data_IF_454295444224
#
_entry.id   IF_454295444224
#
_cell.length_a   1.000
_cell.length_b   1.000
_cell.length_c   1.000
_cell.angle_alpha   90.00
_cell.angle_beta   90.00
_cell.angle_gamma   90.00
#
_symmetry.space_group_name_H-M   'P 1'
#
loop_
_entity.id
_entity.type
_entity.pdbx_description
1 polymer ?
#
# COMPACT_ATOMS: atom_id res chain seq x y z
N UNK A 1 2.35 -13.80 -9.80
CA UNK A 1 2.23 -14.80 -10.17
C UNK A 1 1.04 -15.30 -8.78
N UNK A 2 -0.09 -15.52 -9.03
CA UNK A 2 -0.65 -16.08 -7.29
C UNK A 2 0.09 -17.42 -7.15
N UNK A 3 0.25 -17.73 -5.83
CA UNK A 3 0.81 -19.04 -5.11
C UNK A 3 -0.38 -19.84 -5.38
N UNK A 4 -0.27 -21.06 -6.22
CA UNK A 4 -1.24 -22.25 -6.49
C UNK A 4 -2.23 -22.56 -5.09
N UNK A 5 -1.38 -22.26 -3.97
CA UNK A 5 -2.16 -22.40 -2.33
C UNK A 5 -3.00 -21.30 -2.00
N UNK A 6 -2.74 -20.12 -2.73
CA UNK A 6 -3.44 -18.74 -1.85
C UNK A 6 -5.04 -18.82 -1.45
N UNK A 7 -5.17 -18.70 -0.84
CA UNK A 7 -6.81 -18.57 -0.37
C UNK A 7 -7.48 -17.57 -1.10
N UNK A 8 -8.73 -18.08 -1.64
CA UNK A 8 -9.44 -16.76 -2.45
C UNK A 8 -10.68 -16.01 -1.52
N UNK A 9 -10.60 -15.16 -2.03
CA UNK A 9 -11.04 -14.06 -1.35
C UNK A 9 -12.64 -13.43 -2.13
N UNK A 10 -13.58 -14.10 -1.94
CA UNK A 10 -15.06 -13.70 -2.63
C UNK A 10 -15.82 -12.32 -1.88
N UNK A 11 -16.01 -11.12 -2.45
CA UNK A 11 -16.10 -10.08 -2.04
C UNK A 11 -17.56 -9.23 -2.64
N UNK A 12 -18.65 -10.10 -2.69
CA UNK A 12 -19.91 -9.68 -3.20
C UNK A 12 -20.99 -8.69 -2.57
N UNK A 13 -21.38 -7.97 -3.57
CA UNK A 13 -22.17 -6.97 -3.17
C UNK A 13 -23.50 -7.06 -2.49
N UNK A 14 -23.42 -6.27 -1.21
CA UNK A 14 -24.64 -6.79 -0.58
C UNK A 14 -24.74 -7.91 0.25
N UNK A 15 -23.60 -8.68 0.31
CA UNK A 15 -23.68 -9.83 0.95
C UNK A 15 -22.31 -9.71 2.14
N UNK A 16 -22.29 -10.39 2.95
CA UNK A 16 -21.04 -10.96 3.68
C UNK A 16 -19.98 -11.39 2.74
N UNK A 17 -18.73 -11.04 3.27
CA UNK A 17 -17.43 -11.32 2.39
C UNK A 17 -17.13 -13.37 2.53
N UNK A 18 -16.13 -13.63 1.78
CA UNK A 18 -16.43 -15.43 2.32
C UNK A 18 -14.53 -15.51 1.51
N UNK A 19 -14.41 -16.17 3.19
CA UNK A 19 -12.71 -16.26 2.85
C UNK A 19 -12.77 -17.85 2.91
N UNK A 20 -11.97 -18.30 1.66
CA UNK A 20 -11.91 -19.81 1.22
C UNK A 20 -10.32 -20.37 2.33
N UNK A 21 -10.69 -21.17 1.74
CA UNK A 21 -9.05 -22.12 2.61
C UNK A 21 -8.08 -21.99 1.55
N UNK A 22 -6.52 -21.84 2.46
CA UNK A 22 -5.71 -21.48 1.67
C UNK A 22 -4.48 -20.96 2.59
N UNK A 23 -3.64 -20.62 1.81
CA UNK A 23 -2.57 -19.32 2.15
C UNK A 23 -3.09 -17.98 2.37
N UNK A 24 -3.54 -17.54 3.77
CA UNK A 24 -3.85 -16.50 3.88
C UNK A 24 -2.72 -15.22 4.12
N UNK A 25 -3.09 -13.81 3.68
CA UNK A 25 -2.45 -12.83 3.95
C UNK A 25 -3.29 -11.88 4.75
N UNK A 26 -2.77 -10.67 5.42
CA UNK A 26 -3.42 -9.90 6.03
C UNK A 26 -3.61 -9.03 5.34
N UNK A 27 -3.30 -8.46 4.13
CA UNK A 27 -4.09 -7.83 2.74
C UNK A 27 -5.32 -8.83 2.57
N UNK A 28 -5.58 -9.84 2.59
CA UNK A 28 -7.16 -10.15 2.59
C UNK A 28 -8.09 -10.52 3.81
N UNK A 29 -7.61 -10.33 5.15
CA UNK A 29 -7.84 -10.47 5.46
C UNK A 29 -8.43 -8.34 6.12
N UNK A 30 -7.78 -7.69 5.92
CA UNK A 30 -7.85 -6.65 6.24
C UNK A 30 -9.50 -6.00 4.92
N UNK A 31 -9.22 -6.92 3.41
CA UNK A 31 -9.96 -6.55 2.49
C UNK A 31 -11.66 -7.37 3.13
N UNK A 32 -11.08 -8.60 3.91
CA UNK A 32 -12.53 -9.20 4.30
C UNK A 32 -13.27 -8.17 5.62
N UNK A 33 -12.36 -7.66 6.07
CA UNK A 33 -12.80 -6.29 7.33
C UNK A 33 -13.78 -5.30 6.85
N UNK A 34 -12.84 -4.89 5.76
CA UNK A 34 -13.43 -3.82 5.28
C UNK A 34 -14.58 -4.03 4.47
N UNK A 35 -15.23 -4.83 4.15
CA UNK A 35 -16.44 -5.60 3.33
C UNK A 35 -17.60 -6.11 4.22
N UNK A 36 -16.72 -7.01 5.25
CA UNK A 36 -18.21 -6.92 6.90
C UNK A 36 -18.61 -5.74 7.20
N UNK A 37 -17.40 -4.55 7.65
CA UNK A 37 -18.21 -3.14 8.03
C UNK A 37 -19.21 -2.51 6.93
N UNK A 38 -18.80 -2.90 5.51
CA UNK A 38 -19.70 -2.24 4.50
C UNK A 38 -21.04 -2.96 4.69
N UNK A 39 -21.32 -4.25 5.09
CA UNK A 39 -22.26 -5.26 4.68
C UNK A 39 -22.96 -4.87 6.19
N UNK A 40 -22.36 -4.52 7.34
CA UNK A 40 -22.98 -4.63 8.60
C UNK A 40 -23.44 -3.40 8.69
N UNK A 41 -22.94 -2.45 7.92
CA UNK A 41 -23.90 -0.93 7.78
C UNK A 41 -24.86 -0.86 6.70
N UNK A 42 -25.35 -1.66 5.57
CA UNK A 42 -26.09 -1.45 4.97
C UNK A 42 -27.08 -2.57 5.67
N UNK A 43 -26.90 -3.41 6.25
CA UNK A 43 -28.31 -4.28 6.96
C UNK A 43 -28.64 -3.53 8.13
N UNK A 44 -27.54 -2.44 8.42
CA UNK A 44 -27.99 -2.23 9.91
C UNK A 44 -27.81 -3.02 10.88
N UNK A 45 -26.75 -4.15 11.12
CA UNK A 45 -26.69 -5.17 12.15
C UNK A 45 -26.02 -4.46 13.12
N UNK A 46 -26.57 -5.16 14.19
CA UNK A 46 -25.69 -4.36 15.56
C UNK A 46 -24.85 -5.23 16.17
N UNK A 47 -23.80 -4.16 16.80
CA UNK A 47 -22.59 -4.17 17.15
C UNK A 47 -22.47 -5.64 17.71
N UNK A 48 -23.26 -6.02 18.45
CA UNK A 48 -23.51 -7.45 19.07
C UNK A 48 -24.10 -9.07 18.22
N UNK A 49 -24.23 -8.38 17.10
CA UNK A 49 -24.76 -9.40 15.96
C UNK A 49 -23.41 -9.50 14.94
N UNK A 50 -22.48 -8.59 14.98
CA UNK A 50 -21.60 -8.54 14.04
C UNK A 50 -20.61 -10.01 13.81
N UNK A 51 -20.41 -10.06 14.77
CA UNK A 51 -19.46 -11.24 14.66
C UNK A 51 -19.92 -13.08 14.12
N UNK A 52 -21.50 -13.06 14.88
CA UNK A 52 -22.51 -14.25 14.58
C UNK A 52 -22.48 -14.72 12.84
N UNK A 53 -23.22 -13.28 12.01
CA UNK A 53 -23.24 -13.02 10.87
C UNK A 53 -21.67 -13.19 10.11
N UNK A 54 -20.74 -13.35 10.57
CA UNK A 54 -19.43 -13.35 9.76
C UNK A 54 -18.53 -14.48 9.61
N UNK A 55 -19.04 -15.19 11.31
CA UNK A 55 -17.56 -15.89 11.52
C UNK A 55 -18.02 -17.64 10.78
N UNK A 56 -19.16 -17.69 10.16
CA UNK A 56 -19.21 -19.05 9.10
C UNK A 56 -19.15 -18.35 7.53
N UNK A 57 -18.04 -17.38 7.48
CA UNK A 57 -17.87 -16.43 6.03
C UNK A 57 -15.99 -17.21 6.39
N UNK A 58 -15.71 -17.84 7.15
CA UNK A 58 -14.43 -18.12 7.09
C UNK A 58 -14.45 -19.63 7.02
N UNK A 59 -13.63 -19.95 5.95
CA UNK A 59 -13.54 -21.56 5.64
C UNK A 59 -12.63 -22.57 5.34
N UNK A 60 -11.52 -21.50 6.24
CA UNK A 60 -10.26 -22.03 6.82
C UNK A 60 -10.09 -23.04 7.43
N UNK A 61 -9.76 -24.26 7.29
CA UNK A 61 -9.98 -25.66 8.21
C UNK A 61 -9.45 -25.14 9.99
N UNK A 62 -8.57 -24.36 9.95
CA UNK A 62 -7.44 -23.56 11.26
C UNK A 62 -8.68 -22.58 12.22
N UNK A 63 -10.22 -22.34 11.09
CA UNK A 63 -10.86 -21.39 11.75
C UNK A 63 -11.86 -22.04 12.58
N UNK A 64 -12.38 -23.18 11.56
CA UNK A 64 -13.62 -24.08 11.54
C UNK A 64 -13.42 -25.12 12.65
N UNK A 65 -12.22 -25.20 12.70
CA UNK A 65 -11.84 -26.77 13.85
C UNK A 65 -12.04 -25.91 15.25
N UNK A 66 -11.30 -24.36 15.72
CA UNK A 66 -11.25 -23.59 16.40
C UNK A 66 -12.93 -23.29 16.79
N UNK A 67 -13.60 -22.98 15.60
CA UNK A 67 -15.30 -22.86 15.74
C UNK A 67 -15.96 -24.01 16.21
N UNK A 68 -15.47 -25.40 15.82
CA UNK A 68 -16.27 -26.09 16.43
C UNK A 68 -16.54 -26.79 17.67
N UNK A 69 -16.02 -26.50 18.34
CA UNK A 69 -15.67 -26.30 19.90
C UNK A 69 -16.96 -25.46 20.27
N UNK A 70 -18.00 -26.02 21.17
CA UNK A 70 -19.22 -25.17 21.30
C UNK A 70 -19.11 -24.07 22.20
N UNK A 71 -17.91 -24.13 23.16
CA UNK A 71 -17.66 -22.91 24.01
C UNK A 71 -17.11 -21.73 23.45
N UNK A 72 -16.10 -22.16 22.49
CA UNK A 72 -15.28 -21.55 21.92
C UNK A 72 -15.89 -20.58 20.72
N UNK A 73 -17.17 -21.44 20.19
CA UNK A 73 -18.13 -20.51 18.92
C UNK A 73 -18.73 -19.68 20.09
N UNK A 74 -19.25 -19.83 21.08
CA UNK A 74 -20.02 -19.04 22.45
C UNK A 74 -19.41 -18.11 22.49
N UNK A 75 -17.69 -18.32 22.94
CA UNK A 75 -16.89 -16.82 23.35
C UNK A 75 -17.07 -16.25 22.20
N UNK A 76 -16.83 -16.84 21.01
CA UNK A 76 -16.13 -16.24 19.66
C UNK A 76 -17.27 -14.99 19.35
N UNK A 77 -18.63 -15.57 19.34
CA UNK A 77 -19.87 -15.19 18.97
C UNK A 77 -20.02 -13.76 19.68
N UNK A 78 -19.48 -14.05 20.69
CA UNK A 78 -19.69 -12.91 22.00
C UNK A 78 -18.36 -11.48 22.18
N UNK A 79 -17.56 -11.47 21.09
CA UNK A 79 -16.38 -10.87 21.15
C UNK A 79 -17.18 -9.54 20.01
N UNK A 80 -16.85 -8.23 20.31
CA UNK A 80 -16.68 -7.09 19.21
C UNK A 80 -16.27 -7.90 18.19
N UNK A 81 -16.57 -7.56 17.22
CA UNK A 81 -16.01 -7.79 15.53
C UNK A 81 -14.46 -7.88 15.67
N UNK A 82 -13.90 -6.22 16.21
CA UNK A 82 -12.42 -6.28 16.13
C UNK A 82 -11.43 -7.22 16.81
N UNK A 83 -12.15 -7.45 17.96
CA UNK A 83 -11.24 -8.58 18.91
C UNK A 83 -11.74 -10.17 18.40
N UNK A 84 -12.71 -10.43 17.71
CA UNK A 84 -12.77 -11.70 17.17
C UNK A 84 -11.70 -11.41 15.60
N UNK A 85 -11.71 -10.30 14.87
CA UNK A 85 -10.46 -10.33 14.08
C UNK A 85 -9.23 -10.55 14.76
N UNK A 86 -9.07 -10.22 15.32
CA UNK A 86 -7.74 -10.52 16.30
C UNK A 86 -7.31 -11.98 16.69
N UNK A 87 -8.16 -12.64 17.15
CA UNK A 87 -7.91 -14.13 17.12
C UNK A 87 -7.84 -14.74 15.74
N UNK A 88 -8.43 -14.40 14.58
CA UNK A 88 -8.89 -14.88 13.31
C UNK A 88 -7.36 -14.74 12.89
N UNK A 89 -6.59 -13.57 13.00
CA UNK A 89 -5.15 -13.27 12.56
C UNK A 89 -3.82 -14.59 13.37
N UNK A 90 -4.27 -14.54 14.68
CA UNK A 90 -3.66 -15.99 15.61
C UNK A 90 -3.83 -16.83 14.80
N UNK A 91 -4.80 -17.44 14.42
CA UNK A 91 -4.99 -18.80 13.90
C UNK A 91 -4.54 -18.48 12.62
N UNK A 92 -4.59 -17.84 11.97
CA UNK A 92 -4.16 -17.86 10.10
C UNK A 92 -3.26 -17.36 9.66
N UNK A 93 -2.67 -16.20 10.58
CA UNK A 93 -1.34 -15.75 9.99
C UNK A 93 -0.13 -16.38 10.61
N UNK A 94 1.26 -16.41 10.10
CA UNK A 94 2.57 -16.54 10.61
C UNK A 94 2.76 -15.58 12.05
N UNK A 95 3.10 -15.92 12.85
CA UNK A 95 3.33 -15.34 14.45
C UNK A 95 3.68 -13.80 14.05
N UNK A 96 5.06 -13.69 13.25
CA UNK A 96 5.94 -12.61 13.31
C UNK A 96 5.45 -12.09 11.60
N UNK A 97 4.10 -12.04 11.80
CA UNK A 97 3.30 -11.05 10.69
C UNK A 97 3.21 -9.48 10.64
N UNK A 98 3.25 -9.31 11.58
CA UNK A 98 3.46 -7.62 12.36
C UNK A 98 5.00 -7.21 11.90
N UNK A 99 5.74 -8.04 12.27
CA UNK A 99 7.47 -7.82 12.21
C UNK A 99 7.45 -7.83 10.40
N UNK A 100 7.02 -8.58 10.00
CA UNK A 100 7.21 -8.57 8.15
C UNK A 100 6.58 -7.40 7.53
N UNK A 101 5.42 -6.79 8.00
CA UNK A 101 5.27 -6.18 7.27
C UNK A 101 5.62 -4.59 7.58
N UNK A 102 5.80 -4.54 9.65
CA UNK A 102 6.69 -3.21 9.83
C UNK A 102 8.32 -3.30 9.00
N UNK A 103 9.15 -4.46 8.76
CA UNK A 103 9.92 -4.49 8.07
C UNK A 103 10.04 -4.18 6.41
N UNK A 104 8.88 -4.29 5.60
CA UNK A 104 8.24 -4.09 4.54
C UNK A 104 8.33 -2.63 4.47
N UNK A 105 7.30 -1.70 5.54
CA UNK A 105 7.04 -0.72 5.99
C UNK A 105 8.41 0.42 5.72
N UNK A 106 9.15 0.41 6.96
CA UNK A 106 10.50 0.69 7.10
C UNK A 106 11.70 0.65 6.03
N UNK A 107 11.42 -0.47 4.92
CA UNK A 107 12.22 -0.92 4.52
C UNK A 107 11.80 -0.31 3.10
N UNK A 108 11.03 0.67 3.11
CA UNK A 108 9.93 0.91 1.84
C UNK A 108 11.10 2.77 1.67
N UNK A 109 11.46 3.01 0.41
CA UNK A 109 11.90 3.87 -0.23
C UNK A 109 11.56 4.31 -1.61
N UNK A 110 11.47 5.82 -1.79
CA UNK A 110 10.87 6.21 -2.79
C UNK A 110 12.10 5.78 -4.10
N UNK A 111 11.61 5.20 -5.16
CA UNK A 111 12.49 5.05 -6.58
C UNK A 111 12.72 6.44 -7.44
N UNK A 112 13.85 6.23 -8.21
CA UNK A 112 14.39 7.32 -8.78
C UNK A 112 13.18 7.70 -10.25
N UNK A 113 12.17 6.67 -10.35
CA UNK A 113 11.49 7.50 -11.37
C UNK A 113 9.82 7.19 -10.58
N UNK A 114 9.88 7.11 -9.65
CA UNK A 114 8.37 6.35 -8.60
C UNK A 114 7.71 8.21 -8.32
N UNK A 115 6.69 8.10 -8.59
CA UNK A 115 6.49 9.82 -8.00
C UNK A 115 5.67 9.35 -6.83
N UNK A 116 6.24 11.08 -6.11
CA UNK A 116 5.81 10.83 -4.63
C UNK A 116 4.56 10.73 -4.07
N UNK A 117 3.82 10.32 -4.84
CA UNK A 117 2.62 10.34 -4.83
C UNK A 117 2.03 8.54 -4.76
N UNK A 118 2.95 7.56 -5.45
CA UNK A 118 2.65 6.61 -5.52
C UNK A 118 3.58 6.20 -4.44
N UNK A 119 4.79 6.45 -4.13
CA UNK A 119 5.56 5.99 -2.78
C UNK A 119 4.65 6.65 -1.65
N UNK A 120 4.14 7.31 -1.35
CA UNK A 120 3.03 7.91 -0.17
C UNK A 120 1.77 6.27 -0.44
N UNK A 121 1.31 6.47 -0.84
CA UNK A 121 -0.29 5.60 -1.70
C UNK A 121 0.47 4.03 -1.10
N UNK A 122 1.59 3.42 -1.28
CA UNK A 122 2.45 2.38 -0.80
C UNK A 122 2.75 2.45 0.45
N UNK A 123 3.31 3.37 1.36
CA UNK A 123 3.36 3.56 2.66
C UNK A 123 2.26 3.72 3.18
N UNK A 124 1.03 4.17 2.80
CA UNK A 124 -0.11 4.46 3.52
C UNK A 124 -0.96 2.94 3.64
N UNK A 125 -0.80 2.08 2.38
CA UNK A 125 -1.11 0.80 2.16
C UNK A 125 -0.45 -0.17 2.82
N UNK A 126 0.47 0.09 2.91
CA UNK A 126 1.23 -0.86 3.90
C UNK A 126 1.13 -0.46 5.37
N UNK A 127 0.57 0.40 5.98
CA UNK A 127 0.82 0.97 7.42
C UNK A 127 -1.06 0.51 7.51
N UNK A 128 -1.80 0.60 6.48
CA UNK A 128 -3.44 0.47 7.00
C UNK A 128 -3.54 -1.11 7.38
N UNK A 129 -2.61 -2.53 6.89
CA UNK A 129 -2.56 -3.30 7.24
C UNK A 129 -2.48 -3.68 8.65
N UNK A 130 -2.02 -2.85 9.47
CA UNK A 130 -1.22 -2.55 10.90
C UNK A 130 -2.32 -2.44 11.49
N UNK A 131 -3.74 -1.65 11.03
CA UNK A 131 -4.98 -1.14 11.88
C UNK A 131 -4.96 -2.09 12.68
N UNK A 132 -5.87 -1.51 13.99
CA UNK A 132 -6.28 -2.39 14.87
C UNK A 132 -4.98 -3.12 15.75
N UNK A 133 -3.46 -2.59 15.63
CA UNK A 133 -2.63 -3.34 16.17
C UNK A 133 -1.77 -2.14 16.54
N UNK A 134 -0.65 -2.11 17.65
CA UNK A 134 0.07 -1.15 18.08
C UNK A 134 0.78 -0.80 17.37
N UNK A 135 1.34 -1.38 16.61
CA UNK A 135 2.20 -1.07 15.16
C UNK A 135 1.96 -0.08 13.94
N UNK A 136 0.53 0.20 14.16
CA UNK A 136 -0.18 1.40 12.92
C UNK A 136 0.79 2.47 13.59
N UNK A 137 1.65 3.20 12.55
CA UNK A 137 2.27 4.37 12.34
C UNK A 137 0.55 5.08 12.35
N UNK A 138 0.89 6.58 13.09
CA UNK A 138 0.21 7.96 13.27
C UNK A 138 0.30 8.58 12.06
N UNK A 139 -0.15 9.67 11.85
CA UNK A 139 0.55 10.40 10.77
C UNK A 139 1.93 11.69 10.89
N UNK A 140 2.16 11.55 12.21
CA UNK A 140 3.34 12.07 12.40
C UNK A 140 4.32 11.38 12.13
N UNK A 141 4.21 10.07 12.39
CA UNK A 141 5.56 8.63 12.17
C UNK A 141 5.31 8.61 10.93
N UNK A 142 4.22 8.44 9.92
CA UNK A 142 4.28 8.24 8.71
C UNK A 142 5.07 9.31 8.21
N UNK A 143 5.02 10.96 8.30
CA UNK A 143 5.85 12.01 7.97
C UNK A 143 7.10 11.37 8.12
N UNK A 144 7.55 11.48 9.15
CA UNK A 144 9.22 11.17 9.54
C UNK A 144 9.99 10.38 8.35
N UNK A 145 8.61 8.75 8.67
CA UNK A 145 9.32 7.75 7.81
C UNK A 145 9.24 8.14 5.96
N UNK A 146 8.46 9.05 5.26
CA UNK A 146 8.17 9.56 4.28
C UNK A 146 9.65 10.83 4.03
N UNK A 147 9.81 11.34 5.42
CA UNK A 147 11.26 12.62 5.08
C UNK A 147 12.29 11.54 5.21
N UNK A 148 12.28 10.44 5.60
CA UNK A 148 13.91 9.72 5.55
C UNK A 148 14.06 8.83 4.07
N UNK A 149 13.07 9.12 4.21
CA UNK A 149 12.81 7.91 2.90
C UNK A 149 12.75 8.15 1.50
N UNK A 150 12.33 9.31 1.13
CA UNK A 150 11.95 9.73 -0.51
C UNK A 150 13.54 10.04 -0.78
N UNK A 151 13.36 10.82 -1.88
CA UNK A 151 14.26 11.09 -2.80
C UNK A 151 15.32 12.49 -2.59
N UNK A 152 16.20 11.93 -2.46
CA UNK A 152 17.37 13.29 -1.93
C UNK A 152 17.37 14.80 -2.85
N UNK A 153 17.00 14.21 -3.27
CA UNK A 153 16.65 15.60 -4.58
C UNK A 153 15.50 16.11 -4.14
N UNK A 154 14.51 15.31 -3.62
CA UNK A 154 13.39 16.33 -3.57
C UNK A 154 13.47 16.97 -2.20
N UNK A 155 13.73 16.05 -0.90
CA UNK A 155 14.14 16.57 0.28
C UNK A 155 15.31 18.15 0.39
N UNK A 156 16.36 18.17 -0.86
CA UNK A 156 16.76 19.39 -0.54
C UNK A 156 16.14 20.39 -1.29
N UNK A 157 15.12 20.26 -2.33
CA UNK A 157 14.21 20.97 -3.33
C UNK A 157 13.28 21.16 -2.33
N UNK A 158 12.72 20.91 -0.94
CA UNK A 158 11.86 20.97 -0.11
C UNK A 158 12.32 21.76 1.11
N UNK A 159 13.69 21.61 1.64
CA UNK A 159 14.31 22.19 2.57
C UNK A 159 14.78 24.02 1.74
N UNK A 160 15.34 23.55 0.46
CA UNK A 160 14.98 24.90 0.44
C UNK A 160 14.39 26.15 0.34
N UNK A 161 12.93 25.27 0.52
CA UNK A 161 11.95 26.11 0.45
C UNK A 161 11.42 26.71 1.34
N UNK A 162 11.83 25.77 2.42
CA UNK A 162 11.27 25.84 3.91
C UNK A 162 9.99 25.79 4.42
N UNK A 163 8.97 26.00 3.08
CA UNK A 163 7.38 25.91 3.39
C UNK A 163 7.00 24.42 3.90
N UNK A 164 7.43 23.27 3.59
CA UNK A 164 7.55 22.00 4.21
C UNK A 164 7.76 21.80 5.54
N UNK A 165 8.71 22.15 5.83
CA UNK A 165 9.25 22.32 7.39
C UNK A 165 7.51 23.08 8.06
N UNK A 166 7.21 24.21 7.79
CA UNK A 166 6.49 25.30 8.50
C UNK A 166 5.14 24.62 9.00
N UNK A 167 4.95 23.66 7.66
CA UNK A 167 3.30 23.32 7.64
C UNK A 167 3.11 21.72 8.70
N UNK A 168 2.29 21.94 9.54
CA UNK A 168 2.07 20.72 10.43
C UNK A 168 0.92 20.04 10.27
N UNK A 169 0.04 20.55 8.99
CA UNK A 169 -1.17 19.48 8.56
C UNK A 169 -0.23 18.65 7.96
N UNK A 170 -0.61 16.78 8.45
CA UNK A 170 0.18 15.71 7.73
C UNK A 170 -0.48 16.09 6.08
N UNK A 171 -1.87 16.34 6.09
CA UNK A 171 -2.71 16.46 4.39
C UNK A 171 -1.68 17.55 3.31
N UNK A 172 -2.14 19.03 4.43
CA UNK A 172 -1.40 19.96 3.38
C UNK A 172 -0.15 19.62 3.43
N UNK A 173 0.60 19.16 4.31
CA UNK A 173 2.32 18.64 3.96
C UNK A 173 2.27 18.25 2.78
N UNK A 174 1.58 16.79 2.60
CA UNK A 174 0.76 16.08 1.71
C UNK A 174 1.32 16.37 0.67
N UNK A 175 0.45 17.27 0.16
CA UNK A 175 0.00 18.12 -0.82
C UNK A 175 0.98 19.25 -1.63
N UNK A 176 2.12 19.99 -0.54
CA UNK A 176 2.85 20.38 -0.80
C UNK A 176 4.02 19.57 -1.72
N UNK A 177 4.62 18.79 -0.60
CA UNK A 177 5.37 17.79 -0.94
C UNK A 177 5.00 17.03 -2.60
N UNK A 178 4.19 16.80 -3.13
CA UNK A 178 3.30 16.51 -4.04
C UNK A 178 3.65 17.62 -5.19
N UNK A 179 3.32 18.57 -5.12
CA UNK A 179 2.80 19.79 -6.02
C UNK A 179 4.97 20.06 -5.95
N UNK A 180 6.05 19.91 -5.27
CA UNK A 180 7.09 19.97 -6.04
C UNK A 180 7.55 18.85 -6.13
N UNK A 181 7.48 17.60 -6.09
CA UNK A 181 7.95 16.38 -7.03
C UNK A 181 7.23 16.17 -8.11
N UNK A 182 6.21 16.85 -8.61
CA UNK A 182 5.60 17.02 -9.74
C UNK A 182 6.22 18.20 -10.73
N UNK A 183 7.15 19.53 -10.28
CA UNK A 183 7.61 20.26 -10.17
C UNK A 183 9.01 19.77 -10.57
N UNK A 184 9.41 18.84 -10.11
CA UNK A 184 10.88 18.15 -10.13
C UNK A 184 10.73 16.95 -11.16
N UNK A 185 9.69 16.62 -11.34
CA UNK A 185 9.61 15.77 -12.64
C UNK A 185 9.64 16.42 -13.73
N UNK A 186 8.70 17.27 -14.04
CA UNK A 186 8.62 17.78 -15.10
C UNK A 186 9.79 18.58 -15.71
N UNK A 187 10.81 19.21 -14.64
CA UNK A 187 12.30 19.81 -15.43
C UNK A 187 13.12 18.70 -15.67
N UNK A 188 13.24 16.90 -14.80
CA UNK A 188 13.62 16.23 -15.34
C UNK A 188 13.16 15.71 -16.74
N UNK A 189 12.04 15.96 -17.07
CA UNK A 189 11.56 16.04 -18.83
C UNK A 189 12.15 16.85 -20.21
N UNK A 190 11.96 17.83 -19.17
CA UNK A 190 12.53 18.90 -19.68
C UNK A 190 14.18 18.90 -20.36
N UNK A 191 14.44 18.48 -19.25
CA UNK A 191 16.34 18.08 -19.40
C UNK A 191 16.57 17.09 -20.72
N UNK A 192 15.75 15.75 -20.35
CA UNK A 192 15.74 14.77 -21.21
C UNK A 192 15.37 14.78 -22.05
N UNK A 193 14.12 16.19 -22.93
CA UNK A 193 14.35 16.30 -24.08
C UNK A 193 15.28 17.05 -24.70
N UNK A 194 16.01 18.06 -24.26
CA UNK A 194 16.89 18.57 -24.71
C UNK A 194 18.20 17.54 -24.85
N UNK A 195 18.52 16.96 -23.99
CA UNK A 195 19.71 15.97 -24.11
C UNK A 195 19.56 15.21 -25.18
N UNK A 196 17.90 14.24 -25.68
CA UNK A 196 17.64 13.64 -26.52
C UNK A 196 17.84 14.50 -28.36
N UNK A 197 17.46 15.70 -28.03
CA UNK A 197 17.48 16.46 -29.00
C UNK A 197 18.94 16.71 -29.50
N UNK A 198 20.19 16.99 -28.15
CA UNK A 198 21.53 16.82 -28.71
C UNK A 198 21.85 15.70 -29.26
N UNK A 199 21.47 14.91 -28.53
CA UNK A 199 22.09 13.44 -29.04
C UNK A 199 21.66 13.12 -30.60
N UNK A 200 20.67 13.32 -31.12
CA UNK A 200 19.52 13.52 -32.03
C UNK A 200 21.00 14.45 -33.33
N UNK A 201 20.69 15.43 -32.83
CA UNK A 201 21.64 16.33 -33.87
C UNK A 201 23.42 16.24 -33.75
N UNK A 202 23.78 15.82 -32.97
CA UNK A 202 24.93 14.92 -32.99
C UNK A 202 25.26 13.73 -33.99
N UNK A 203 24.31 12.61 -33.82
CA UNK A 203 24.20 11.56 -34.73
C UNK A 203 24.27 11.89 -36.12
N UNK A 204 23.18 13.30 -36.40
CA UNK A 204 22.90 13.58 -37.80
C UNK A 204 24.05 14.09 -38.45
N UNK A 205 25.01 14.63 -37.77
CA UNK A 205 25.72 15.61 -38.17
C UNK A 205 27.02 14.30 -37.88
N UNK A 206 27.28 13.28 -37.96
CA UNK A 206 28.19 12.49 -37.61
C UNK A 206 28.25 11.65 -38.57
N UNK A 207 26.69 11.11 -39.34
CA UNK A 207 26.39 10.72 -40.68
C UNK A 207 26.50 11.34 -41.43
N UNK A 208 26.13 12.99 -41.87
CA UNK A 208 26.89 13.54 -42.62
C UNK A 208 28.25 13.62 -43.07
N UNK A 209 28.83 14.09 -42.36
CA UNK A 209 30.38 13.37 -42.12
C UNK A 209 30.82 12.63 -42.64
N UNK A 210 30.29 11.06 -42.37
CA UNK A 210 30.41 9.22 -42.40
C UNK A 210 30.42 9.89 -44.31
N UNK A 211 28.99 10.36 -44.88
CA UNK A 211 28.36 10.51 -46.22
C UNK A 211 29.34 11.59 -47.02
N UNK A 212 29.91 12.50 -46.67
CA UNK A 212 31.22 13.07 -47.46
C UNK A 212 31.87 12.52 -47.29
N UNK A 213 32.83 11.97 -46.71
CA UNK A 213 33.82 10.98 -46.56
C UNK A 213 33.66 9.83 -47.40
N UNK A 214 33.04 9.40 -47.19
CA UNK A 214 32.62 8.30 -48.31
C UNK A 214 32.96 8.14 -50.04
N UNK A 215 32.71 10.03 -50.33
CA UNK A 215 32.73 10.42 -51.51
C UNK A 215 30.87 9.49 -52.64
N UNK A 216 30.15 9.68 -51.70
CA UNK A 216 28.80 9.11 -51.93
C UNK A 216 27.86 10.33 -52.42
N UNK A 217 28.11 11.32 -53.37
CA UNK A 217 27.48 12.49 -53.87
C UNK A 217 27.50 12.47 -55.38
N UNK A 218 26.67 12.42 -56.05
CA UNK A 218 26.85 12.38 -57.88
C UNK A 218 27.28 14.07 -58.40
#
# INVERSE_FOLDING_TARGET
MSSPDAAQLDLPVGKPPLLHEGEVTQDQLRKFECHAGSYFTAKKIAAAEQVAHVMGCLRDYRITDWLENDEERTAAAALDFKSFMGKVREHLLPTDWIRTIKKELNGRKQGPKETFLKFLTAVERTNSLLVNTDAHLSPAQIRSLLESNMLTDLAEDLDDDGKAAAEDDYKKWCELVKSRDNIRLRNIARLNQVAEERERARRELEQRVDLASSGALP
#
